data_IF_340257451413
#
_entry.id   IF_340257451413
#
_cell.length_a   1.000
_cell.length_b   1.000
_cell.length_c   1.000
_cell.angle_alpha   90.00
_cell.angle_beta   90.00
_cell.angle_gamma   90.00
#
_symmetry.space_group_name_H-M   'P 1'
#
loop_
_entity.id
_entity.type
_entity.pdbx_description
1 polymer ?
#
# COMPACT_ATOMS: atom_id res chain seq x y z
N UNK A 1 3.00 18.15 -4.65
CA UNK A 1 3.83 16.86 -5.15
C UNK A 1 4.44 16.55 -3.52
N UNK A 2 4.49 15.09 -3.30
CA UNK A 2 5.43 14.69 -1.39
C UNK A 2 4.10 14.39 -0.80
N UNK A 3 2.81 13.91 -1.53
CA UNK A 3 2.03 13.30 -0.66
C UNK A 3 1.88 12.03 0.16
N UNK A 4 2.40 11.75 1.59
CA UNK A 4 2.35 10.48 1.62
C UNK A 4 1.72 9.69 3.24
N UNK A 5 0.95 8.66 3.20
CA UNK A 5 0.05 8.37 4.08
C UNK A 5 0.07 8.91 5.71
N UNK A 6 0.79 9.76 5.88
CA UNK A 6 1.30 10.59 7.44
C UNK A 6 0.26 12.01 6.96
N UNK A 7 0.55 12.36 5.99
CA UNK A 7 0.18 13.93 5.16
C UNK A 7 -1.55 14.02 4.75
N UNK A 8 -1.36 12.66 4.31
CA UNK A 8 -3.20 12.45 3.09
C UNK A 8 -4.35 12.95 3.89
N UNK A 9 -4.23 12.71 5.51
CA UNK A 9 -5.54 13.58 5.83
C UNK A 9 -5.26 14.62 5.78
N UNK A 10 -4.66 15.57 6.35
CA UNK A 10 -4.62 17.13 6.12
C UNK A 10 -4.68 17.59 4.87
N UNK A 11 -4.36 17.00 3.41
CA UNK A 11 -4.55 17.66 2.53
C UNK A 11 -6.29 17.01 2.35
N UNK A 12 -7.19 15.51 2.82
CA UNK A 12 -8.53 15.65 2.38
C UNK A 12 -9.33 16.16 3.58
N UNK A 13 -9.04 16.69 4.68
CA UNK A 13 -9.78 17.76 5.52
C UNK A 13 -10.00 19.35 4.80
N UNK A 14 -9.19 19.59 4.19
CA UNK A 14 -9.11 20.77 3.05
C UNK A 14 -10.22 20.70 2.23
N UNK A 15 -11.07 19.71 2.21
CA UNK A 15 -12.59 19.25 1.17
C UNK A 15 -12.50 19.44 -0.35
N UNK A 16 -11.13 18.48 -0.73
CA UNK A 16 -11.18 17.55 -1.64
C UNK A 16 -11.46 16.11 -2.08
N UNK A 17 -12.43 16.22 -2.86
CA UNK A 17 -12.61 15.06 -3.48
C UNK A 17 -11.26 13.91 -3.78
N UNK A 18 -10.76 14.24 -4.11
CA UNK A 18 -9.43 13.38 -4.83
C UNK A 18 -7.84 13.87 -4.35
N UNK A 19 -7.13 12.88 -3.99
CA UNK A 19 -5.80 13.47 -3.82
C UNK A 19 -5.14 12.32 -4.68
N UNK A 20 -3.89 13.13 -5.69
CA UNK A 20 -2.98 12.11 -5.81
C UNK A 20 -1.67 11.79 -5.42
N UNK A 21 -1.56 11.05 -5.09
CA UNK A 21 0.04 10.74 -4.31
C UNK A 21 0.69 9.52 -5.36
N UNK A 22 1.50 10.18 -5.78
CA UNK A 22 2.93 9.35 -6.43
C UNK A 22 3.68 8.22 -5.87
N UNK A 23 3.43 8.40 -4.50
CA UNK A 23 4.26 7.51 -3.37
C UNK A 23 3.78 5.97 -3.62
N UNK A 24 2.67 5.92 -4.18
CA UNK A 24 2.06 4.63 -4.35
C UNK A 24 2.70 3.76 -5.37
N UNK A 25 3.31 4.46 -6.40
CA UNK A 25 3.98 3.77 -7.67
C UNK A 25 5.60 4.18 -7.64
N UNK A 26 5.99 4.94 -7.26
CA UNK A 26 7.80 5.17 -6.89
C UNK A 26 8.13 5.00 -5.27
N UNK A 27 7.38 4.23 -4.89
CA UNK A 27 8.24 4.07 -3.46
C UNK A 27 7.23 3.15 -2.56
N UNK A 28 6.86 2.19 -3.36
CA UNK A 28 5.92 1.13 -2.72
C UNK A 28 7.32 0.10 -1.79
N UNK A 29 6.96 -0.32 -0.69
CA UNK A 29 7.75 -1.72 -0.15
C UNK A 29 7.23 -2.72 -0.95
N UNK A 30 8.08 -3.29 -1.73
CA UNK A 30 7.29 -4.78 -2.11
C UNK A 30 6.72 -5.86 -0.97
N UNK A 31 5.17 -6.03 -1.13
CA UNK A 31 4.99 -6.96 -0.74
C UNK A 31 5.01 -8.59 -0.82
N UNK A 32 6.11 -8.81 0.61
CA UNK A 32 7.07 -10.33 0.81
C UNK A 32 5.46 -11.14 0.63
N UNK A 33 5.69 -11.95 -0.17
CA UNK A 33 4.66 -13.40 -0.05
C UNK A 33 5.50 -14.48 0.04
N UNK A 34 5.10 -15.65 1.11
CA UNK A 34 5.86 -17.19 0.69
C UNK A 34 4.68 -17.84 0.88
N UNK A 35 4.96 -18.89 0.00
CA UNK A 35 3.43 -19.76 -0.26
C UNK A 35 4.20 -21.20 0.57
N UNK A 36 3.95 -21.78 1.51
CA UNK A 36 4.28 -22.80 2.15
C UNK A 36 3.26 -23.79 2.01
N UNK A 37 3.90 -24.50 0.85
CA UNK A 37 2.99 -26.49 0.79
C UNK A 37 3.28 -27.05 1.67
N UNK A 38 2.21 -27.75 2.36
CA UNK A 38 2.51 -28.77 3.30
C UNK A 38 1.90 -30.40 1.98
N UNK A 39 2.96 -31.25 1.84
CA UNK A 39 2.39 -32.02 1.13
C UNK A 39 1.54 -32.98 1.99
N UNK A 40 0.20 -33.11 1.93
CA UNK A 40 -0.32 -34.26 2.22
C UNK A 40 -0.37 -36.11 1.38
N UNK A 41 0.62 -36.38 2.51
CA UNK A 41 0.68 -38.01 1.85
C UNK A 41 0.26 -38.53 2.78
N UNK A 42 -1.24 -38.97 2.74
CA UNK A 42 -2.07 -39.85 3.47
C UNK A 42 -1.42 -41.49 2.56
N UNK A 43 -0.11 -42.00 3.19
CA UNK A 43 -0.03 -43.30 3.03
C UNK A 43 -1.04 -44.53 3.81
#
# INVERSE_FOLDING_TARGET
>A
GGITPENARSYAEAGVDFVSMGWLTHSVKGMDFSLKSTAYFNA
#
